data_IF_662389470695
#
_entry.id   IF_662389470695
#
_cell.length_a   1.000
_cell.length_b   1.000
_cell.length_c   1.000
_cell.angle_alpha   90.00
_cell.angle_beta   90.00
_cell.angle_gamma   90.00
#
_symmetry.space_group_name_H-M   'P 1'
#
loop_
_entity.id
_entity.type
_entity.pdbx_description
1 polymer ?
#
# COMPACT_ATOMS: atom_id res chain seq x y z
N UNK A 1 -22.69 -8.17 -1.18
CA UNK A 1 -22.34 -8.51 0.22
C UNK A 1 -23.86 -9.41 0.92
N UNK A 2 -23.20 -10.47 1.43
CA UNK A 2 -24.36 -11.19 2.07
C UNK A 2 -25.37 -9.73 3.35
N UNK A 3 -26.80 -10.38 3.07
CA UNK A 3 -27.34 -9.71 4.16
C UNK A 3 -26.32 -9.29 6.08
N UNK A 4 -26.59 -10.79 6.44
CA UNK A 4 -25.98 -10.90 8.05
C UNK A 4 -24.89 -10.12 7.90
N UNK A 5 -23.78 -9.64 7.01
CA UNK A 5 -22.73 -8.96 7.18
C UNK A 5 -22.93 -7.86 6.97
N UNK A 6 -23.96 -7.44 6.25
CA UNK A 6 -24.03 -5.74 6.37
C UNK A 6 -23.99 -5.13 7.76
N UNK A 7 -24.71 -5.53 8.42
CA UNK A 7 -24.34 -4.26 10.00
C UNK A 7 -23.03 -4.40 10.49
N UNK A 8 -22.20 -5.67 10.61
CA UNK A 8 -20.53 -5.41 10.90
C UNK A 8 -19.90 -4.87 10.02
N UNK A 9 -20.09 -4.80 8.75
CA UNK A 9 -19.26 -3.93 8.18
C UNK A 9 -19.38 -2.78 7.74
N UNK A 10 -21.37 -2.16 8.58
CA UNK A 10 -21.44 -1.27 8.76
C UNK A 10 -21.14 -0.03 10.25
N UNK A 11 -21.07 -0.94 10.97
CA UNK A 11 -20.13 -1.18 12.37
C UNK A 11 -18.88 -0.56 11.93
N UNK A 12 -18.10 -0.99 11.21
CA UNK A 12 -16.57 -1.38 11.05
C UNK A 12 -16.19 0.51 10.34
N UNK A 13 -17.05 0.44 9.28
CA UNK A 13 -17.09 1.66 8.38
C UNK A 13 -17.45 2.96 8.92
N UNK A 14 -18.46 2.84 10.41
CA UNK A 14 -18.43 3.85 10.68
C UNK A 14 -17.92 4.62 11.83
N UNK A 15 -16.89 3.54 12.44
CA UNK A 15 -15.21 3.47 13.08
C UNK A 15 -14.53 4.35 12.55
N UNK A 16 -14.23 4.68 11.58
CA UNK A 16 -13.11 5.12 10.92
C UNK A 16 -12.38 6.01 11.62
N UNK A 17 -12.67 6.54 13.10
CA UNK A 17 -11.51 6.96 13.72
C UNK A 17 -11.66 5.61 15.15
N UNK A 18 -12.15 4.46 15.15
CA UNK A 18 -11.76 3.99 16.18
C UNK A 18 -11.74 2.41 15.84
N UNK A 19 -10.13 2.75 16.42
CA UNK A 19 -8.67 1.54 16.59
C UNK A 19 -9.81 0.26 16.54
N UNK A 20 -9.64 -0.77 15.33
CA UNK A 20 -10.04 -1.83 15.66
C UNK A 20 -8.88 -2.63 16.34
N UNK A 21 -8.38 -1.84 17.24
CA UNK A 21 -7.31 -2.37 18.03
C UNK A 21 -8.02 -3.17 19.44
N UNK A 22 -9.31 -2.88 19.70
CA UNK A 22 -9.85 -3.50 20.76
C UNK A 22 -10.24 -4.93 20.91
N UNK A 23 -9.94 -5.60 19.72
CA UNK A 23 -9.90 -6.88 19.83
C UNK A 23 -9.20 -7.48 18.84
N UNK A 24 -7.66 -7.47 19.37
CA UNK A 24 -7.07 -8.40 18.62
C UNK A 24 -7.63 -9.63 19.51
N UNK A 25 -7.98 -10.54 18.67
CA UNK A 25 -8.23 -12.25 19.41
C UNK A 25 -6.67 -12.39 20.24
N UNK A 26 -7.37 -12.94 21.17
CA UNK A 26 -5.83 -13.18 22.43
C UNK A 26 -4.93 -14.53 21.70
N UNK A 27 -5.68 -15.37 20.57
CA UNK A 27 -4.85 -16.13 20.14
C UNK A 27 -4.02 -15.52 18.81
N UNK A 28 -4.04 -14.45 18.22
CA UNK A 28 -3.58 -13.60 17.20
C UNK A 28 -2.34 -13.36 18.30
N UNK A 29 -1.96 -12.90 19.55
CA UNK A 29 -0.69 -12.43 19.86
C UNK A 29 -0.29 -13.70 20.39
N UNK A 30 -0.24 -14.70 20.36
CA UNK A 30 0.60 -16.20 20.50
C UNK A 30 1.18 -16.99 19.33
N UNK A 31 0.61 -16.40 18.07
CA UNK A 31 0.83 -16.91 16.79
C UNK A 31 2.12 -16.75 16.34
N UNK A 32 3.31 -17.71 16.00
CA UNK A 32 4.77 -16.99 15.82
C UNK A 32 4.36 -15.83 14.87
N UNK A 33 5.05 -14.84 14.51
CA UNK A 33 5.01 -13.77 13.85
C UNK A 33 5.84 -13.99 12.22
N UNK A 34 5.12 -14.49 11.54
CA UNK A 34 5.89 -14.31 9.81
C UNK A 34 6.66 -13.14 9.71
N UNK A 35 7.88 -13.56 8.91
CA UNK A 35 8.33 -12.62 8.77
C UNK A 35 7.85 -11.69 7.73
N UNK A 36 8.31 -10.27 7.63
CA UNK A 36 8.02 -9.62 7.06
C UNK A 36 8.31 -9.81 5.25
N UNK A 37 7.74 -9.78 4.06
CA UNK A 37 8.25 -9.49 2.98
C UNK A 37 8.90 -8.56 2.82
N UNK A 38 9.84 -9.22 1.90
CA UNK A 38 10.56 -7.53 1.07
C UNK A 38 9.95 -7.03 0.11
N UNK A 39 10.00 -6.17 -0.14
CA UNK A 39 9.42 -5.28 -1.65
C UNK A 39 8.99 -3.70 -1.23
N UNK A 40 8.69 -3.14 -1.99
CA UNK A 40 8.17 -1.65 -2.18
C UNK A 40 6.42 -1.77 -1.80
N UNK A 41 6.65 -0.80 -0.01
CA UNK A 41 5.80 -0.83 0.17
C UNK A 41 4.81 0.48 0.37
N UNK A 42 3.46 1.02 -0.24
CA UNK A 42 2.83 2.57 -0.23
C UNK A 42 2.58 2.50 1.50
N UNK A 43 3.13 3.38 1.59
CA UNK A 43 3.05 4.46 2.81
C UNK A 43 2.10 5.69 2.67
N UNK A 44 1.89 6.18 1.43
CA UNK A 44 0.62 7.32 1.43
C UNK A 44 0.47 7.06 0.26
N UNK A 45 -1.33 7.78 -0.39
CA UNK A 45 -1.50 8.13 -1.68
C UNK A 45 -0.63 9.52 -1.91
N UNK A 46 -0.42 9.86 -2.94
CA UNK A 46 0.86 10.89 -3.33
C UNK A 46 0.01 12.82 -2.51
N UNK A 47 -1.49 12.65 -2.67
CA UNK A 47 -2.20 13.85 -2.55
C UNK A 47 -1.71 13.92 -0.60
N UNK A 48 -1.15 13.30 0.36
CA UNK A 48 -1.11 13.05 1.59
C UNK A 48 0.01 13.78 1.85
N UNK A 49 0.88 13.78 0.93
CA UNK A 49 1.91 14.69 1.54
C UNK A 49 3.30 15.69 0.13
N UNK A 50 2.57 17.12 0.60
CA UNK A 50 2.38 18.03 0.24
C UNK A 50 3.73 18.73 -0.07
N UNK A 51 4.90 19.18 -0.99
CA UNK A 51 5.41 20.41 -0.84
C UNK A 51 5.83 20.73 0.61
N UNK A 52 7.10 20.65 1.03
CA UNK A 52 7.40 21.11 2.05
C UNK A 52 6.68 20.72 3.80
N UNK A 53 6.66 19.50 3.46
CA UNK A 53 5.87 18.89 4.46
C UNK A 53 6.54 17.27 4.88
N UNK A 54 5.97 17.11 6.08
CA UNK A 54 6.47 15.92 6.67
C UNK A 54 5.41 14.79 7.27
N UNK A 55 5.67 13.69 7.16
CA UNK A 55 4.61 12.86 7.49
C UNK A 55 5.29 11.62 7.79
N UNK A 56 4.97 11.24 9.07
CA UNK A 56 5.47 9.68 9.74
C UNK A 56 4.60 8.28 9.79
N UNK A 57 5.22 7.60 9.19
CA UNK A 57 4.28 6.34 9.00
C UNK A 57 5.19 5.10 9.20
N UNK A 58 4.37 4.13 10.18
CA UNK A 58 4.83 2.82 10.17
C UNK A 58 5.34 1.90 8.86
N UNK A 59 6.04 0.89 9.12
CA UNK A 59 6.79 0.62 7.86
C UNK A 59 7.47 -1.08 8.58
N UNK A 60 7.02 -2.05 9.05
CA UNK A 60 7.52 -3.27 9.54
C UNK A 60 8.09 -3.37 10.84
N UNK A 61 7.74 -2.91 11.60
CA UNK A 61 7.95 -2.25 12.99
C UNK A 61 8.92 -1.29 13.31
N UNK A 62 8.60 -0.33 12.16
CA UNK A 62 9.61 1.20 13.02
C UNK A 62 8.85 2.38 12.00
N UNK A 63 9.15 3.44 12.23
CA UNK A 63 8.55 4.60 12.14
C UNK A 63 9.52 5.11 10.94
N UNK A 64 9.25 5.26 9.75
CA UNK A 64 9.82 6.06 8.46
C UNK A 64 8.85 7.47 8.51
N UNK A 65 10.00 8.33 8.43
CA UNK A 65 9.93 9.81 7.83
C UNK A 65 9.89 9.86 6.81
N UNK A 66 9.12 10.53 5.98
CA UNK A 66 8.63 11.07 4.30
C UNK A 66 8.37 12.02 4.49
N UNK A 67 9.31 12.68 3.60
CA UNK A 67 9.19 14.27 3.23
C UNK A 67 9.29 14.59 1.75
N UNK A 68 8.91 15.83 1.81
CA UNK A 68 8.80 16.48 0.16
C UNK A 68 9.47 18.03 0.47
N UNK A 69 10.69 18.02 -0.09
CA UNK A 69 11.08 19.56 -0.43
C UNK A 69 10.53 20.58 -0.55
N UNK A 70 10.72 22.06 -1.23
CA UNK A 70 10.21 23.06 -1.38
C UNK A 70 10.07 23.30 -3.22
N UNK A 71 10.89 22.33 -3.74
CA UNK A 71 11.19 22.00 -5.12
C UNK A 71 10.31 20.80 -5.47
N UNK A 72 10.37 19.92 -4.41
CA UNK A 72 9.43 19.19 -4.62
C UNK A 72 10.11 17.40 -4.66
N UNK A 73 11.10 17.57 -4.43
CA UNK A 73 12.07 16.16 -4.07
C UNK A 73 11.49 15.54 -2.78
N UNK A 74 11.23 14.01 -2.82
CA UNK A 74 10.81 13.22 -2.05
C UNK A 74 12.10 12.21 -1.68
N UNK A 75 11.97 12.21 -0.56
CA UNK A 75 12.73 11.34 0.37
C UNK A 75 12.08 10.26 1.43
N UNK A 76 12.30 9.60 2.04
CA UNK A 76 12.36 9.18 2.86
C UNK A 76 13.33 8.15 4.02
N UNK A 77 13.57 8.74 5.47
CA UNK A 77 14.67 8.66 5.91
C UNK A 77 14.09 8.01 7.92
N UNK A 78 15.33 7.55 8.07
CA UNK A 78 14.77 7.21 9.78
C UNK A 78 14.70 8.46 10.67
N UNK A 79 13.59 8.13 11.60
CA UNK A 79 12.85 9.58 12.19
C UNK A 79 13.76 9.98 13.06
N UNK A 80 15.16 9.22 13.44
CA UNK A 80 15.66 9.81 14.45
C UNK A 80 17.26 10.64 13.87
N UNK A 81 17.21 12.03 14.66
CA UNK A 81 18.56 12.59 14.04
C UNK A 81 19.82 12.17 14.57
N UNK A 82 20.86 12.20 13.90
CA UNK A 82 21.84 11.65 14.47
C UNK A 82 22.45 12.63 15.50
N UNK A 83 22.21 13.40 15.92
CA UNK A 83 23.09 14.38 16.65
C UNK A 83 22.56 13.94 18.46
N UNK A 84 21.12 13.69 18.79
CA UNK A 84 21.13 13.23 20.40
C UNK A 84 19.57 12.68 19.76
N UNK A 85 18.78 12.22 19.07
CA UNK A 85 18.17 11.08 18.72
C UNK A 85 16.46 11.76 18.52
N UNK A 86 17.05 13.40 18.71
CA UNK A 86 15.76 14.19 18.06
C UNK A 86 14.56 13.15 17.21
N UNK A 87 13.12 13.42 17.33
CA UNK A 87 12.38 12.76 15.99
C UNK A 87 11.75 13.94 15.12
N UNK A 88 12.77 13.30 13.65
CA UNK A 88 12.21 14.40 12.50
C UNK A 88 10.90 14.65 12.24
N UNK A 89 9.84 13.67 12.53
CA UNK A 89 8.71 13.50 12.18
C UNK A 89 7.80 14.58 13.32
N UNK A 90 8.39 14.67 14.40
CA UNK A 90 7.38 15.83 15.10
C UNK A 90 8.43 17.09 15.58
N UNK A 91 7.68 18.05 15.18
CA UNK A 91 8.47 19.48 15.00
C UNK A 91 9.21 19.75 13.75
N UNK A 92 10.04 18.89 13.21
CA UNK A 92 10.99 19.28 12.27
C UNK A 92 9.85 20.11 11.47
N UNK A 93 10.94 20.79 10.14
CA UNK A 93 10.44 21.14 9.29
C UNK A 93 11.12 21.21 7.56
N UNK A 94 10.53 21.80 7.08
CA UNK A 94 11.35 21.75 5.24
C UNK A 94 11.64 23.16 5.14
N UNK A 95 12.94 22.81 5.02
CA UNK A 95 13.41 24.78 4.61
C UNK A 95 14.14 24.76 3.35
N UNK A 96 13.59 25.21 2.22
CA UNK A 96 14.16 24.96 1.00
C UNK A 96 13.82 23.28 0.02
N UNK A 97 15.15 22.74 0.40
CA UNK A 97 15.58 21.71 0.06
C UNK A 97 15.91 20.55 1.37
N UNK A 98 16.32 21.56 2.47
CA UNK A 98 16.79 20.84 3.80
C UNK A 98 15.40 20.40 5.13
N UNK A 99 15.94 19.27 5.35
CA UNK A 99 14.53 18.72 6.60
C UNK A 99 15.51 19.08 7.93
N UNK A 100 14.93 19.71 8.46
CA UNK A 100 15.14 20.67 9.73
C UNK A 100 15.23 20.04 10.65
N UNK A 101 16.06 19.41 11.88
CA UNK A 101 15.45 18.60 13.27
C UNK A 101 15.21 20.05 14.32
N UNK A 102 14.35 19.45 14.58
CA UNK A 102 13.21 20.68 15.61
C UNK A 102 13.92 20.61 17.14
N UNK A 103 14.78 20.09 17.37
CA UNK A 103 15.87 20.26 18.79
C UNK A 103 16.91 21.60 18.78
N UNK A 104 18.02 21.25 17.79
CA UNK A 104 19.06 21.99 17.19
C UNK A 104 18.96 22.62 16.33
N UNK A 105 18.46 22.20 15.53
CA UNK A 105 17.95 22.93 14.39
C UNK A 105 18.98 22.93 13.44
N UNK A 106 20.07 21.19 13.37
CA UNK A 106 20.65 20.70 12.38
C UNK A 106 19.73 20.37 11.15
N UNK A 107 19.96 20.69 10.01
CA UNK A 107 19.49 20.76 8.47
C UNK A 107 20.19 20.01 7.93
N UNK A 108 19.63 18.90 7.31
CA UNK A 108 20.17 17.85 6.41
C UNK A 108 19.66 17.92 4.84
N UNK A 109 20.40 18.05 3.90
CA UNK A 109 20.36 18.21 2.35
C UNK A 109 19.64 17.15 2.07
N UNK A 110 19.18 17.08 0.66
CA UNK A 110 18.80 15.66 0.01
C UNK A 110 19.11 14.64 0.32
N UNK A 111 20.67 14.52 0.13
CA UNK A 111 21.58 13.25 0.27
C UNK A 111 21.36 13.17 1.51
N UNK A 112 20.53 13.47 2.56
CA UNK A 112 20.85 13.52 3.98
C UNK A 112 22.30 14.02 4.86
N UNK A 113 22.73 14.43 4.10
CA UNK A 113 24.23 15.15 4.69
C UNK A 113 23.72 16.49 5.66
N UNK A 114 24.80 16.25 7.14
CA UNK A 114 24.04 17.86 7.58
C UNK A 114 25.05 18.72 6.60
N UNK A 115 24.44 19.42 6.63
CA UNK A 115 24.84 20.57 6.12
C UNK A 115 24.52 22.24 7.27
N UNK A 116 24.44 22.30 8.06
CA UNK A 116 24.15 23.59 8.42
C UNK A 116 23.72 23.02 10.38
N UNK A 117 23.76 23.78 11.13
CA UNK A 117 23.51 23.89 12.65
C UNK A 117 22.48 24.76 12.96
N UNK A 118 21.78 25.14 14.25
CA UNK A 118 20.98 25.94 14.84
C UNK A 118 21.99 27.10 15.26
N UNK A 119 23.06 27.23 15.76
CA UNK A 119 24.18 28.03 16.60
C UNK A 119 25.70 28.78 15.90
N UNK A 120 25.11 28.71 14.40
CA UNK A 120 26.83 29.40 13.65
C UNK A 120 27.92 28.06 13.87
N UNK A 121 27.58 27.23 14.19
CA UNK A 121 29.00 26.37 13.99
C UNK A 121 29.46 25.49 12.76
N UNK A 122 30.38 24.75 12.76
CA UNK A 122 30.23 24.16 11.42
C UNK A 122 29.54 22.72 11.84
N UNK A 123 28.86 22.38 11.00
CA UNK A 123 27.88 21.04 10.88
C UNK A 123 28.78 20.04 11.07
N UNK A 124 28.53 18.93 11.61
CA UNK A 124 29.05 17.93 12.08
C UNK A 124 29.43 17.04 11.03
N UNK A 125 30.22 15.93 10.91
CA UNK A 125 30.48 15.00 9.88
C UNK A 125 29.28 13.71 10.05
N UNK A 126 27.62 13.97 9.79
CA UNK A 126 26.70 13.47 10.36
C UNK A 126 25.68 12.91 8.90
N UNK A 127 24.76 12.56 8.98
CA UNK A 127 24.07 11.90 7.65
C UNK A 127 23.12 11.12 8.40
N UNK A 128 21.77 11.28 7.87
CA UNK A 128 20.47 10.62 8.23
C UNK A 128 20.50 9.28 6.93
N UNK A 129 20.35 8.29 7.92
CA UNK A 129 19.66 7.00 7.37
C UNK A 129 18.67 6.99 6.36
N UNK A 130 18.70 6.85 4.92
CA UNK A 130 17.99 6.75 3.94
C UNK A 130 17.48 5.74 3.78
N UNK A 131 16.26 5.28 3.10
CA UNK A 131 15.23 4.41 2.62
C UNK A 131 15.00 5.22 1.02
N UNK A 132 15.35 3.87 0.52
CA UNK A 132 14.87 4.25 -1.10
C UNK A 132 12.98 4.38 -1.07
N UNK A 133 12.92 5.22 -1.45
CA UNK A 133 11.16 5.77 -2.29
C UNK A 133 11.28 6.47 -3.89
N UNK A 134 9.83 5.89 -3.65
CA UNK A 134 10.08 6.19 -5.21
C UNK A 134 8.25 6.89 -4.97
N UNK A 135 7.66 7.16 -6.01
CA UNK A 135 6.29 8.14 -6.88
C UNK A 135 5.84 7.01 -8.09
N UNK A 136 5.21 6.33 -7.95
CA UNK A 136 4.14 5.42 -8.53
C UNK A 136 2.39 5.49 -8.61
N UNK A 137 1.96 5.33 -9.31
CA UNK A 137 0.37 4.74 -9.83
C UNK A 137 -0.55 5.43 -8.85
N UNK A 138 -0.02 6.98 -7.99
CA UNK A 138 -0.30 7.79 -7.70
C UNK A 138 -0.14 7.29 -5.92
N UNK A 139 0.80 6.28 -5.37
CA UNK A 139 1.05 6.22 -3.99
C UNK A 139 2.21 6.85 -4.00
N UNK A 140 2.87 6.59 -2.52
CA UNK A 140 4.38 6.69 -2.46
C UNK A 140 5.09 5.32 -2.01
N UNK A 141 5.79 4.84 -2.44
CA UNK A 141 6.57 4.04 -2.18
C UNK A 141 7.78 3.40 -1.68
N UNK A 142 7.88 3.38 -0.26
CA UNK A 142 8.74 2.99 0.64
C UNK A 142 9.68 1.79 0.33
N UNK A 143 10.95 0.98 0.45
CA UNK A 143 11.49 -0.02 0.10
C UNK A 143 11.80 -0.64 1.30
N UNK A 144 11.33 -2.30 1.19
CA UNK A 144 11.52 -2.64 2.78
C UNK A 144 12.62 -3.78 2.37
N UNK A 145 13.32 -4.82 3.06
CA UNK A 145 14.35 -5.66 2.79
C UNK A 145 14.90 -5.89 4.24
N UNK A 146 14.43 -7.24 4.78
CA UNK A 146 15.21 -7.95 6.06
C UNK A 146 16.59 -8.09 6.07
N UNK A 147 17.47 -7.77 5.26
CA UNK A 147 18.55 -7.51 5.18
C UNK A 147 19.54 -6.16 4.88
N UNK A 148 18.65 -5.15 4.84
CA UNK A 148 18.60 -3.84 4.69
C UNK A 148 19.63 -3.38 3.26
N UNK A 149 19.08 -4.76 2.29
CA UNK A 149 19.63 -4.83 0.77
C UNK A 149 18.23 -3.54 0.16
N UNK A 150 19.46 -3.15 -1.11
CA UNK A 150 18.72 -1.90 -1.71
C UNK A 150 17.70 -2.96 -2.65
N UNK A 151 16.73 -1.70 -3.42
CA UNK A 151 15.74 -2.75 -4.25
C UNK A 151 16.15 -3.39 -5.34
N UNK A 152 15.66 -4.83 -5.41
CA UNK A 152 16.25 -5.53 -6.65
C UNK A 152 14.81 -5.37 -7.95
N UNK A 153 14.09 -4.69 -7.47
CA UNK A 153 13.05 -4.17 -8.72
C UNK A 153 12.37 -3.17 -8.21
N UNK A 154 11.95 -2.29 -9.59
CA UNK A 154 11.16 -1.36 -9.25
C UNK A 154 9.95 -1.57 -9.44
N UNK A 155 8.94 -0.23 -8.97
CA UNK A 155 7.64 -0.86 -8.90
C UNK A 155 6.66 -0.58 -10.11
N UNK A 156 6.07 -1.12 -11.40
CA UNK A 156 5.58 -1.23 -12.29
C UNK A 156 4.77 -0.19 -12.60
N UNK A 157 4.87 0.87 -13.39
CA UNK A 157 4.08 1.93 -13.60
C UNK A 157 2.81 1.50 -14.78
N UNK A 158 1.74 1.39 -14.04
CA UNK A 158 0.04 1.17 -14.61
C UNK A 158 -0.17 2.22 -15.66
N UNK A 159 -0.89 1.89 -16.56
CA UNK A 159 -1.77 3.22 -17.29
C UNK A 159 -2.39 3.77 -16.84
N UNK A 160 -1.96 4.73 -15.60
CA UNK A 160 -3.05 5.59 -14.94
C UNK A 160 -2.75 7.09 -15.17
N UNK A 161 -3.65 8.26 -15.19
CA UNK A 161 -3.41 9.55 -15.64
C UNK A 161 -3.16 10.27 -13.96
N UNK A 162 -2.09 10.43 -13.95
CA UNK A 162 -1.37 11.03 -12.42
C UNK A 162 -2.35 12.05 -12.24
N UNK A 163 -2.38 12.60 -13.24
CA UNK A 163 -3.36 14.22 -13.04
C UNK A 163 -4.43 14.12 -11.94
N UNK A 164 -4.94 13.42 -11.72
CA UNK A 164 -5.93 13.12 -10.85
C UNK A 164 -5.86 12.04 -9.47
N UNK A 165 -5.82 11.97 -8.53
CA UNK A 165 -5.36 11.60 -6.96
C UNK A 165 -6.68 10.42 -7.06
N UNK A 166 -6.56 9.10 -6.58
CA UNK A 166 -7.04 8.70 -5.81
C UNK A 166 -8.32 8.88 -4.60
N UNK A 167 -9.76 8.18 -5.18
CA UNK A 167 -10.65 8.70 -3.83
C UNK A 167 -10.16 7.74 -2.61
N UNK A 168 -9.58 7.86 -1.51
CA UNK A 168 -9.35 6.83 -0.86
C UNK A 168 -9.55 6.45 1.10
N UNK A 169 -9.31 5.87 1.58
CA UNK A 169 -9.81 5.55 2.97
C UNK A 169 -8.40 4.28 3.40
N UNK A 170 -8.12 4.47 4.65
CA UNK A 170 -6.85 4.00 5.26
C UNK A 170 -7.79 3.00 6.74
N UNK A 171 -7.36 1.73 6.42
CA UNK A 171 -7.73 0.78 7.74
C UNK A 171 -6.74 0.23 8.55
N UNK A 172 -6.33 0.03 9.85
CA UNK A 172 -5.71 -0.18 10.27
C UNK A 172 -6.19 -1.56 11.04
N UNK A 173 -5.84 -2.62 10.49
CA UNK A 173 -6.22 -4.53 11.47
C UNK A 173 -5.14 -4.90 11.52
N UNK A 174 -5.53 -6.64 12.08
CA UNK A 174 -4.67 -7.29 12.08
C UNK A 174 -4.51 -8.58 10.51
N UNK A 175 -3.68 -8.76 10.86
CA UNK A 175 -3.11 -9.78 9.64
C UNK A 175 -1.84 -9.56 8.83
N UNK A 176 -1.42 -10.10 7.76
CA UNK A 176 -0.17 -10.08 7.23
C UNK A 176 -0.71 -9.88 6.02
N UNK A 177 0.34 -8.93 5.30
CA UNK A 177 0.23 -8.63 3.61
C UNK A 177 0.22 -9.63 2.48
N UNK A 178 1.06 -11.02 2.74
CA UNK A 178 0.15 -12.16 1.80
C UNK A 178 -0.65 -12.48 1.97
N UNK A 179 -1.57 -12.38 3.16
CA UNK A 179 -3.00 -13.11 3.45
C UNK A 179 -3.81 -11.87 2.50
N UNK A 180 -3.77 -11.00 2.61
CA UNK A 180 -4.23 -9.78 1.94
C UNK A 180 -4.02 -9.91 0.38
N UNK A 181 -2.88 -10.26 -0.32
CA UNK A 181 -2.49 -10.79 -1.66
C UNK A 181 -3.62 -11.81 -1.86
N UNK A 182 -3.38 -12.98 -1.64
CA UNK A 182 -3.79 -13.86 -1.31
C UNK A 182 -5.24 -13.84 -2.20
N UNK A 183 -6.42 -12.94 -2.02
CA UNK A 183 -7.50 -12.77 -2.53
C UNK A 183 -7.61 -12.74 -3.94
N UNK A 184 -6.34 -11.84 -4.13
CA UNK A 184 -6.47 -11.98 -5.72
C UNK A 184 -5.97 -13.42 -6.88
N UNK A 185 -5.97 -14.41 -6.25
CA UNK A 185 -5.75 -16.04 -6.19
C UNK A 185 -6.92 -16.82 -5.81
N UNK A 186 -7.45 -16.19 -4.71
CA UNK A 186 -8.63 -16.77 -4.54
C UNK A 186 -10.18 -16.40 -4.71
N UNK A 187 -10.34 -17.37 -6.59
CA UNK A 187 -11.19 -16.85 -7.06
C UNK A 187 -12.79 -17.24 -6.49
N UNK A 188 -12.93 -18.25 -5.47
CA UNK A 188 -13.89 -18.93 -4.59
C UNK A 188 -14.56 -17.60 -3.50
N UNK A 189 -13.71 -16.67 -3.03
CA UNK A 189 -14.69 -15.64 -2.54
C UNK A 189 -15.24 -14.69 -3.59
N UNK A 190 -15.10 -14.56 -4.34
CA UNK A 190 -15.67 -13.59 -5.51
C UNK A 190 -17.44 -13.89 -5.77
N UNK A 191 -17.54 -14.91 -6.01
CA UNK A 191 -18.91 -14.95 -6.52
C UNK A 191 -19.56 -15.31 -4.98
N UNK A 192 -18.92 -16.39 -3.56
CA UNK A 192 -19.19 -16.06 -2.18
C UNK A 192 -19.65 -15.21 -1.47
N UNK A 193 -18.68 -13.93 -1.35
CA UNK A 193 -18.55 -12.72 -0.89
C UNK A 193 -19.04 -11.32 -1.53
N UNK A 194 -18.44 -11.38 -2.79
CA UNK A 194 -19.35 -10.12 -3.46
C UNK A 194 -19.92 -10.61 -4.19
N UNK A 195 -20.81 -11.73 -4.29
CA UNK A 195 -21.84 -12.17 -5.35
C UNK A 195 -21.57 -11.52 -6.70
N UNK A 196 -20.31 -11.78 -7.15
CA UNK A 196 -19.60 -11.78 -9.04
C UNK A 196 -20.89 -13.32 -9.44
N UNK A 197 -21.43 -12.97 -10.82
CA UNK A 197 -21.45 -14.06 -11.17
C UNK A 197 -21.17 -14.07 -12.78
N UNK A 198 -21.24 -15.61 -13.21
CA UNK A 198 -20.46 -15.36 -14.69
C UNK A 198 -18.86 -15.58 -14.65
N UNK A 199 -18.59 -15.84 -13.03
CA UNK A 199 -17.10 -15.20 -12.86
C UNK A 199 -15.98 -16.16 -14.13
N UNK A 200 -15.48 -15.86 -15.29
CA UNK A 200 -14.81 -16.67 -16.00
C UNK A 200 -13.07 -15.90 -16.33
N UNK A 201 -12.25 -17.05 -15.69
CA UNK A 201 -10.81 -16.58 -15.50
C UNK A 201 -10.13 -16.95 -16.66
N UNK A 202 -9.82 -15.77 -17.41
CA UNK A 202 -8.53 -15.75 -18.82
C UNK A 202 -7.62 -16.68 -18.81
N UNK A 203 -7.40 -18.06 -18.48
CA UNK A 203 -6.51 -18.61 -17.94
C UNK A 203 -5.30 -18.43 -16.75
N UNK A 204 -4.35 -19.63 -16.91
CA UNK A 204 -3.82 -18.93 -15.63
C UNK A 204 -2.89 -17.91 -15.43
N UNK A 205 -2.90 -17.59 -14.22
CA UNK A 205 -2.29 -16.07 -13.71
C UNK A 205 -0.58 -15.81 -14.49
N UNK A 206 -0.33 -15.19 -14.97
CA UNK A 206 1.19 -14.89 -15.59
C UNK A 206 1.91 -14.36 -14.67
N UNK A 207 2.63 -14.95 -14.40
CA UNK A 207 3.38 -15.11 -12.95
C UNK A 207 4.79 -14.26 -13.62
N UNK A 208 5.44 -13.26 -13.00
CA UNK A 208 6.91 -12.37 -13.26
C UNK A 208 7.44 -12.50 -12.46
N UNK A 209 8.53 -11.95 -11.61
CA UNK A 209 9.47 -11.31 -10.49
C UNK A 209 9.11 -9.62 -11.10
N UNK A 210 8.61 -9.27 -10.50
CA UNK A 210 7.85 -9.08 -9.13
C UNK A 210 6.25 -8.78 -9.27
N UNK A 211 5.81 -8.88 -10.52
CA UNK A 211 4.70 -9.14 -10.76
C UNK A 211 3.80 -10.01 -11.29
N UNK A 212 2.45 -10.25 -10.80
CA UNK A 212 1.84 -11.54 -11.82
C UNK A 212 0.32 -10.78 -11.76
N UNK A 213 -0.46 -11.36 -12.93
CA UNK A 213 -1.37 -10.44 -13.59
C UNK A 213 -2.55 -11.79 -13.24
N UNK A 214 -3.65 -11.08 -13.42
CA UNK A 214 -4.92 -12.34 -13.32
C UNK A 214 -5.87 -11.28 -14.33
N UNK A 215 -6.35 -11.99 -15.22
CA UNK A 215 -7.60 -11.73 -16.10
C UNK A 215 -8.43 -12.20 -15.83
N UNK A 216 -9.86 -11.35 -15.80
CA UNK A 216 -11.13 -12.02 -15.75
C UNK A 216 -12.16 -11.43 -16.20
N UNK A 217 -13.67 -11.85 -16.57
CA UNK A 217 -14.62 -11.49 -17.01
C UNK A 217 -15.96 -12.07 -15.89
N UNK A 218 -16.76 -10.89 -16.02
CA UNK A 218 -17.70 -11.76 -14.50
C UNK A 218 -18.83 -10.50 -14.81
N UNK A 219 -20.10 -10.89 -14.32
CA UNK A 219 -20.98 -9.84 -13.82
C UNK A 219 -20.97 -9.44 -12.64
N UNK A 220 -20.56 -8.24 -12.48
CA UNK A 220 -20.54 -7.09 -11.09
C UNK A 220 -22.13 -6.72 -10.82
N UNK A 221 -22.23 -6.40 -9.29
CA UNK A 221 -23.37 -5.96 -8.33
C UNK A 221 -23.24 -4.28 -9.15
N UNK A 222 -22.07 -3.64 -9.45
CA UNK A 222 -22.29 -2.37 -9.71
C UNK A 222 -23.50 -1.74 -10.51
N UNK A 223 -22.67 -2.53 -12.12
CA UNK A 223 -23.61 -2.28 -13.46
C UNK A 223 -24.27 -3.40 -13.54
N UNK A 224 -25.80 -3.64 -12.97
CA UNK A 224 -26.80 -4.88 -12.80
C UNK A 224 -26.85 -5.38 -15.15
N UNK A 225 -26.12 -6.31 -14.41
CA UNK A 225 -26.28 -7.19 -15.61
C UNK A 225 -25.50 -7.13 -16.79
N UNK A 226 -24.50 -6.16 -16.55
CA UNK A 226 -23.37 -5.85 -17.42
C UNK A 226 -21.90 -7.03 -17.33
N UNK A 227 -21.39 -7.70 -18.41
CA UNK A 227 -20.60 -8.48 -18.07
C UNK A 227 -19.20 -7.50 -18.52
N UNK A 228 -18.44 -7.52 -17.34
CA UNK A 228 -17.12 -6.37 -17.26
C UNK A 228 -16.07 -7.38 -17.26
N UNK A 229 -14.79 -7.10 -17.89
CA UNK A 229 -13.44 -7.50 -17.91
C UNK A 229 -12.99 -6.20 -16.75
N UNK A 230 -11.67 -7.83 -15.70
CA UNK A 230 -10.84 -6.92 -15.03
C UNK A 230 -9.51 -7.35 -15.19
N UNK A 231 -9.14 -6.42 -15.19
CA UNK A 231 -7.04 -7.05 -15.17
C UNK A 231 -7.05 -6.68 -13.25
N UNK A 232 -6.48 -7.70 -12.87
CA UNK A 232 -6.13 -7.41 -11.37
C UNK A 232 -4.44 -8.00 -11.65
N UNK A 233 -3.23 -7.01 -11.09
CA UNK A 233 -2.21 -6.55 -11.80
C UNK A 233 -1.67 -6.76 -9.97
N UNK A 234 -0.82 -7.51 -9.14
CA UNK A 234 -0.13 -8.13 -8.02
C UNK A 234 1.24 -7.45 -8.13
N UNK A 235 1.81 -6.34 -7.46
CA UNK A 235 2.77 -6.17 -7.20
C UNK A 235 3.67 -6.44 -6.05
N UNK A 236 4.25 -7.60 -5.79
CA UNK A 236 4.91 -8.07 -4.72
C UNK A 236 4.10 -8.66 -3.75
N UNK A 237 4.62 -8.73 -2.40
CA UNK A 237 3.32 -9.35 -1.55
C UNK A 237 2.26 -8.34 -0.52
N UNK A 238 2.83 -6.94 -1.73
CA UNK A 238 2.00 -5.48 -1.04
C UNK A 238 0.94 -4.60 -1.54
N UNK A 239 0.79 -5.02 -2.82
CA UNK A 239 -0.33 -4.22 -4.18
C UNK A 239 -1.26 -5.10 -4.22
N UNK A 240 -2.52 -4.76 -5.00
CA UNK A 240 -3.22 -5.38 -5.89
C UNK A 240 -4.13 -4.11 -6.74
N UNK A 241 -3.73 -3.86 -7.98
CA UNK A 241 -4.36 -2.96 -8.76
C UNK A 241 -5.33 -3.68 -9.76
N UNK A 242 -6.59 -3.48 -9.54
CA UNK A 242 -7.56 -3.95 -10.31
C UNK A 242 -7.80 -2.82 -11.12
N UNK A 243 -8.33 -3.06 -12.52
CA UNK A 243 -9.09 -2.63 -13.27
C UNK A 243 -10.06 -2.98 -14.09
N UNK A 244 -10.84 -2.28 -14.10
CA UNK A 244 -12.11 -2.62 -14.89
C UNK A 244 -12.34 -1.63 -15.75
N UNK A 245 -12.46 -2.20 -17.34
CA UNK A 245 -12.82 -1.11 -18.25
C UNK A 245 -14.84 -1.38 -18.51
N UNK A 246 -14.93 0.52 -18.08
CA UNK A 246 -16.39 0.62 -18.29
C UNK A 246 -16.79 0.20 -19.91
N UNK A 247 -18.06 0.20 -19.98
CA UNK A 247 -18.83 -0.44 -21.24
C UNK A 247 -19.04 0.70 -22.20
N UNK A 248 -18.73 0.49 -23.66
CA UNK A 248 -18.57 1.13 -24.35
C UNK A 248 -17.76 2.42 -24.44
N UNK A 249 -16.63 1.45 -23.88
CA UNK A 249 -15.32 2.74 -23.92
C UNK A 249 -15.22 4.16 -23.15
N UNK A 250 -16.46 3.78 -22.24
CA UNK A 250 -16.91 5.10 -21.58
C UNK A 250 -15.39 5.68 -20.90
N UNK A 251 -14.24 4.48 -20.63
CA UNK A 251 -12.93 5.19 -19.18
C UNK A 251 -12.85 3.54 -18.79
N UNK A 252 -12.52 4.03 -17.49
CA UNK A 252 -11.86 2.86 -16.76
C UNK A 252 -11.70 3.40 -15.21
N UNK A 253 -12.12 2.50 -14.41
CA UNK A 253 -11.83 2.46 -13.08
C UNK A 253 -11.24 1.50 -12.66
N UNK A 254 -10.39 1.95 -11.77
CA UNK A 254 -9.19 1.50 -11.48
C UNK A 254 -9.67 1.56 -9.48
N UNK A 255 -8.58 0.43 -8.72
CA UNK A 255 -8.72 -0.05 -7.76
C UNK A 255 -7.44 -0.15 -7.07
N UNK A 256 -7.02 0.82 -5.75
CA UNK A 256 -5.79 0.53 -5.84
C UNK A 256 -6.12 -0.25 -3.99
N UNK A 257 -5.42 -1.53 -3.61
CA UNK A 257 -5.40 -2.02 -2.78
C UNK A 257 -3.89 -2.00 -1.70
N UNK A 258 -3.60 -1.25 -0.64
CA UNK A 258 -2.07 -1.33 -0.17
C UNK A 258 -2.14 -2.40 0.89
N UNK A 259 -1.12 -3.46 1.29
CA UNK A 259 -0.96 -3.64 2.56
C UNK A 259 0.41 -4.17 2.91
N UNK A 260 0.16 -2.82 3.99
CA UNK A 260 1.51 -2.62 4.66
C UNK A 260 1.65 -2.82 5.93
N UNK A 261 2.93 -3.79 6.09
CA UNK A 261 3.14 -4.56 7.89
C UNK A 261 3.39 -3.41 8.72
N UNK A 262 2.56 -2.85 9.60
CA UNK A 262 3.14 -2.01 10.50
C UNK A 262 4.03 -2.38 11.76
N UNK A 263 3.11 -3.63 12.34
CA UNK A 263 4.09 -4.26 13.44
C UNK A 263 3.37 -5.54 13.36
N UNK A 264 4.37 -6.72 14.31
CA UNK A 264 3.98 -8.25 13.88
C UNK A 264 2.35 -8.36 14.16
N UNK A 265 1.79 -9.03 13.52
CA UNK A 265 0.64 -9.22 13.04
C UNK A 265 -0.45 -8.30 13.02
N UNK A 266 0.33 -7.14 12.56
CA UNK A 266 -0.79 -5.85 11.91
C UNK A 266 -0.32 -5.41 10.87
N UNK A 267 -1.36 -4.78 9.71
CA UNK A 267 -1.43 -4.53 8.61
C UNK A 267 -2.08 -2.93 8.19
N UNK A 268 -1.37 -1.68 8.03
CA UNK A 268 -2.43 -0.84 7.67
C UNK A 268 -2.57 -0.95 5.69
N UNK A 269 -4.35 -1.26 5.68
CA UNK A 269 -4.74 -0.88 4.28
C UNK A 269 -4.87 0.19 4.01
N UNK A 270 -4.24 0.26 2.80
CA UNK A 270 -4.67 1.70 1.80
C UNK A 270 -5.66 1.61 0.64
N UNK A 271 -7.04 1.66 0.49
CA UNK A 271 -7.81 1.18 -0.58
C UNK A 271 -8.39 2.25 -0.74
N UNK A 272 -8.24 2.57 -2.45
CA UNK A 272 -7.86 4.00 -2.81
C UNK A 272 -8.56 3.37 -4.53
N UNK A 273 -9.90 4.24 -4.89
CA UNK A 273 -10.47 4.26 -6.35
C UNK A 273 -10.14 5.32 -7.00
N UNK A 274 -10.35 5.22 -8.43
CA UNK A 274 -9.86 6.16 -9.19
C UNK A 274 -10.91 5.95 -10.79
N UNK A 275 -11.94 6.45 -10.87
CA UNK A 275 -12.46 6.76 -12.39
C UNK A 275 -12.01 7.88 -13.13
N UNK A 276 -11.57 6.72 -14.28
CA UNK A 276 -10.96 7.89 -15.48
C UNK A 276 -12.00 7.80 -16.16
N UNK A 277 -12.97 8.52 -16.69
CA UNK A 277 -13.57 8.76 -18.41
C UNK A 277 -13.31 9.01 -19.07
N UNK A 278 -13.55 8.41 -20.36
CA UNK A 278 -12.97 9.17 -21.48
C UNK A 278 -13.04 10.56 -22.11
N UNK A 279 -12.64 11.02 -22.67
CA UNK A 279 -12.21 12.21 -23.35
C UNK A 279 -13.32 12.36 -23.58
N UNK A 280 -14.21 13.75 -24.09
CA UNK A 280 -14.88 14.28 -24.59
C UNK A 280 -15.01 14.52 -26.61
N UNK A 281 -15.94 13.40 -27.45
CA UNK A 281 -15.49 13.09 -28.61
C UNK A 281 -15.28 14.52 -29.19
N UNK A 282 -14.75 14.60 -30.00
CA UNK A 282 -14.24 16.13 -30.69
C UNK A 282 -13.20 16.85 -30.31
N UNK A 283 -13.04 16.34 -28.96
CA UNK A 283 -12.13 17.38 -28.40
C UNK A 283 -10.33 16.30 -28.50
N UNK A 284 -9.68 17.37 -28.85
CA UNK A 284 -7.95 16.69 -28.32
C UNK A 284 -7.74 15.94 -27.00
N UNK A 285 -7.09 14.72 -26.70
CA UNK A 285 -7.79 13.96 -25.97
C UNK A 285 -6.92 14.49 -24.84
N UNK A 286 -6.07 15.42 -24.60
CA UNK A 286 -5.85 16.35 -23.58
C UNK A 286 -6.81 16.69 -22.83
N UNK A 287 -7.28 17.74 -24.01
CA UNK A 287 -8.51 18.75 -23.50
C UNK A 287 -10.06 17.93 -23.38
N UNK A 288 -10.77 16.96 -24.24
CA UNK A 288 -11.29 15.77 -23.87
C UNK A 288 -11.36 15.50 -22.41
N UNK A 289 -10.06 14.81 -21.92
CA UNK A 289 -10.09 14.09 -20.61
C UNK A 289 -10.11 15.58 -19.34
N UNK A 290 -9.30 16.24 -19.74
CA UNK A 290 -9.37 17.70 -18.63
C UNK A 290 -10.91 17.94 -18.67
N UNK A 291 -11.48 18.37 -19.43
CA UNK A 291 -12.85 18.02 -19.24
C UNK A 291 -14.31 17.64 -18.76
N UNK A 292 -13.52 15.81 -18.58
CA UNK A 292 -14.64 14.92 -18.08
C UNK A 292 -13.98 15.22 -16.58
N UNK A 293 -12.67 15.86 -16.30
CA UNK A 293 -11.93 15.63 -14.97
C UNK A 293 -12.75 15.56 -13.63
N UNK A 294 -13.10 17.17 -13.44
CA UNK A 294 -13.85 17.27 -12.44
C UNK A 294 -15.60 16.14 -12.11
N UNK A 295 -16.32 15.91 -12.61
CA UNK A 295 -16.63 14.90 -13.31
C UNK A 295 -16.41 13.36 -12.21
N UNK A 296 -15.32 12.81 -12.77
CA UNK A 296 -14.65 11.46 -12.89
C UNK A 296 -14.18 11.81 -11.38
N UNK A 297 -13.79 13.12 -11.10
CA UNK A 297 -13.29 13.12 -9.62
C UNK A 297 -14.78 12.83 -8.37
N UNK A 298 -15.53 13.58 -8.94
CA UNK A 298 -16.77 13.56 -8.14
C UNK A 298 -17.82 12.21 -7.79
N UNK A 299 -17.45 11.26 -9.43
CA UNK A 299 -18.15 10.14 -9.10
C UNK A 299 -16.68 9.20 -8.37
N UNK A 300 -15.34 9.59 -8.31
CA UNK A 300 -14.55 8.60 -7.61
C UNK A 300 -14.88 8.50 -6.29
N UNK A 301 -15.23 9.41 -5.46
CA UNK A 301 -15.21 9.86 -4.36
C UNK A 301 -16.75 9.18 -3.81
N UNK A 302 -17.84 8.88 -4.93
CA UNK A 302 -19.16 8.12 -4.89
C UNK A 302 -18.79 6.96 -4.71
N UNK A 303 -17.92 6.63 -5.99
CA UNK A 303 -17.50 4.74 -6.22
C UNK A 303 -16.40 4.46 -4.61
N UNK A 304 -15.38 5.42 -4.11
CA UNK A 304 -15.00 4.74 -3.18
C UNK A 304 -15.82 4.90 -1.86
N UNK A 305 -17.13 5.30 -1.36
CA UNK A 305 -17.92 4.98 -0.46
C UNK A 305 -18.36 3.82 -0.80
N UNK A 306 -18.89 3.22 -2.28
CA UNK A 306 -19.49 1.83 -2.53
C UNK A 306 -18.30 0.76 -2.48
N UNK A 307 -17.40 0.82 -2.57
CA UNK A 307 -16.69 0.12 -2.74
C UNK A 307 -16.02 -0.47 -1.23
N UNK A 308 -15.76 1.24 -0.57
CA UNK A 308 -15.35 0.46 0.90
C UNK A 308 -16.13 -0.46 1.65
N UNK A 309 -17.58 -0.19 0.90
CA UNK A 309 -18.73 -0.78 1.96
C UNK A 309 -18.52 -2.41 1.19
N UNK A 310 -18.10 -2.71 -0.15
CA UNK A 310 -17.74 -3.64 -0.52
C UNK A 310 -16.60 -4.48 -0.01
N UNK A 311 -15.42 -3.92 -0.20
CA UNK A 311 -14.35 -4.10 0.59
C UNK A 311 -14.11 -4.61 2.30
N UNK A 312 -15.40 -3.97 2.56
CA UNK A 312 -15.59 -3.99 4.25
C UNK A 312 -15.96 -5.71 5.03
N UNK A 313 -16.45 -6.28 3.74
CA UNK A 313 -16.54 -7.65 4.26
C UNK A 313 -15.00 -8.76 4.48
N UNK A 314 -14.31 -8.10 3.44
CA UNK A 314 -12.48 -8.65 3.17
C UNK A 314 -11.73 -8.10 4.45
N UNK A 315 -11.97 -7.39 4.67
CA UNK A 315 -12.01 -6.71 6.19
C UNK A 315 -12.06 -7.13 7.14
N UNK A 316 -13.33 -7.53 7.59
CA UNK A 316 -13.62 -8.57 8.55
C UNK A 316 -13.29 -9.57 8.60
N UNK A 317 -13.34 -10.40 7.10
CA UNK A 317 -12.63 -11.68 7.14
C UNK A 317 -11.07 -11.70 7.67
N UNK A 318 -9.87 -10.83 7.13
CA UNK A 318 -9.08 -10.67 7.31
C UNK A 318 -8.08 -10.13 8.81
N UNK A 319 -9.29 -9.62 9.59
CA UNK A 319 -8.77 -9.28 10.69
C UNK A 319 -9.38 -10.02 11.41
N UNK A 320 -10.03 -11.19 11.27
CA UNK A 320 -10.43 -12.44 12.03
C UNK A 320 -10.10 -13.89 11.59
N UNK A 321 -8.80 -13.55 10.77
CA UNK A 321 -8.13 -15.05 9.71
C UNK A 321 -7.16 -15.29 10.08
N UNK A 322 -6.95 -16.36 10.64
CA UNK A 322 -5.77 -17.23 10.85
C UNK A 322 -5.12 -17.65 9.49
N UNK A 323 -3.66 -17.57 9.54
CA UNK A 323 -3.10 -18.48 8.32
C UNK A 323 -2.91 -19.82 8.72
N UNK A 324 -3.41 -20.48 7.33
CA UNK A 324 -3.51 -21.97 7.59
C UNK A 324 -2.02 -22.21 6.98
N UNK A 325 -1.49 -22.95 7.04
CA UNK A 325 -0.14 -23.16 6.38
C UNK A 325 0.03 -24.50 5.31
N UNK A 326 -1.34 -25.35 5.22
CA UNK A 326 -1.75 -26.27 4.27
C UNK A 326 -3.28 -26.43 4.42
N UNK A 327 -3.68 -25.46 3.81
CA UNK A 327 -5.27 -25.28 3.55
C UNK A 327 -5.75 -26.39 2.67
N UNK A 328 -7.02 -26.82 3.24
CA UNK A 328 -7.86 -27.82 2.51
C UNK A 328 -8.66 -27.34 1.49
N UNK A 329 -7.70 -27.05 0.00
CA UNK A 329 -8.50 -26.52 -1.16
C UNK A 329 -9.68 -27.57 -1.47
N UNK A 330 -10.74 -26.90 -2.15
CA UNK A 330 -11.57 -27.18 -3.35
C UNK A 330 -11.57 -26.77 -4.41
N UNK A 331 -12.46 -27.77 -5.46
CA UNK A 331 -12.13 -27.13 -6.88
C UNK A 331 -13.21 -25.70 -7.01
N UNK A 332 -12.32 -24.82 -7.57
CA UNK A 332 -12.83 -24.03 -7.82
C UNK A 332 -12.25 -22.35 -6.52
N UNK A 333 -11.55 -23.07 -5.95
CA UNK A 333 -10.91 -22.06 -5.00
C UNK A 333 -9.17 -20.95 -5.68
N UNK A 334 -8.89 -21.46 -6.74
CA UNK A 334 -8.17 -20.64 -7.35
C UNK A 334 -6.83 -21.40 -7.04
N UNK A 335 -5.98 -20.49 -7.95
CA UNK A 335 -4.53 -21.40 -7.64
C UNK A 335 -3.90 -20.98 -6.47
N UNK A 336 -3.76 -21.09 -4.88
CA UNK A 336 -3.53 -20.40 -4.29
C UNK A 336 -2.19 -21.00 -3.76
N UNK A 337 -2.08 -22.43 -3.82
CA UNK A 337 -0.34 -23.07 -3.61
C UNK A 337 0.60 -22.64 -4.42
N UNK A 338 0.11 -21.93 -5.70
CA UNK A 338 0.97 -21.76 -6.68
C UNK A 338 1.06 -20.45 -6.34
N UNK A 339 0.51 -19.64 -6.03
CA UNK A 339 0.42 -17.99 -5.36
C UNK A 339 1.65 -18.36 -3.97
N UNK A 340 1.09 -18.99 -3.20
CA UNK A 340 2.17 -19.48 -1.97
C UNK A 340 3.74 -19.36 -1.96
N UNK A 341 3.84 -20.52 -3.19
CA UNK A 341 4.66 -20.60 -4.16
C UNK A 341 5.51 -19.67 -4.88
N UNK A 342 4.82 -18.65 -5.48
CA UNK A 342 5.38 -17.74 -6.13
C UNK A 342 5.59 -16.42 -4.60
N UNK A 343 4.80 -16.16 -3.74
CA UNK A 343 4.84 -15.78 -2.43
C UNK A 343 6.59 -15.77 -1.50
N UNK A 344 6.84 -17.32 -1.81
CA UNK A 344 8.41 -17.50 -1.30
C UNK A 344 9.64 -16.79 -1.80
N UNK A 345 9.59 -16.43 -2.87
CA UNK A 345 10.73 -15.56 -3.45
C UNK A 345 10.68 -14.21 -2.65
N UNK A 346 9.54 -13.35 -1.81
CA UNK A 346 9.66 -12.13 -1.51
C UNK A 346 10.09 -12.05 0.46
N UNK A 347 10.80 -13.43 0.72
CA UNK A 347 11.48 -13.64 2.04
C UNK A 347 12.57 -14.64 1.59
N UNK A 348 13.83 -13.50 2.52
CA UNK A 348 14.74 -13.97 2.92
C UNK A 348 15.34 -15.63 3.75
N UNK A 349 14.32 -16.06 4.13
CA UNK A 349 14.26 -17.18 4.98
C UNK A 349 12.88 -17.75 5.08
N UNK A 350 12.78 -18.99 4.88
CA UNK A 350 11.94 -20.03 4.27
C UNK A 350 10.55 -19.21 5.26
N UNK A 351 9.40 -19.51 5.31
CA UNK A 351 8.13 -18.99 5.67
C UNK A 351 8.21 -19.94 6.77
N UNK A 352 8.27 -19.45 8.05
CA UNK A 352 8.16 -20.50 9.42
C UNK A 352 9.63 -20.23 10.40
N UNK A 353 10.14 -19.10 9.85
CA UNK A 353 11.60 -18.86 10.80
C UNK A 353 11.24 -17.65 11.52
N UNK A 354 11.35 -17.66 12.99
CA UNK A 354 11.48 -16.57 13.87
C UNK A 354 11.79 -14.99 13.17
N UNK A 355 11.16 -14.30 13.71
CA UNK A 355 11.86 -13.09 13.03
C UNK A 355 13.08 -12.89 13.58
N UNK A 356 13.98 -12.77 12.86
CA UNK A 356 15.39 -12.48 13.20
C UNK A 356 15.66 -10.76 13.31
N UNK A 357 16.20 -10.38 14.47
CA UNK A 357 16.18 -8.72 14.59
C UNK A 357 16.87 -8.48 13.48
N UNK A 358 16.77 -7.90 12.49
CA UNK A 358 17.57 -7.23 11.28
C UNK A 358 19.01 -6.68 11.52
N UNK A 359 19.76 -7.14 10.82
CA UNK A 359 21.46 -7.38 10.97
C UNK A 359 22.11 -5.94 11.38
N UNK A 360 21.33 -4.64 11.29
CA UNK A 360 21.61 -3.46 11.34
C UNK A 360 22.01 -2.32 11.86
N UNK A 361 21.79 -3.41 13.63
CA UNK A 361 22.22 -2.47 14.69
C UNK A 361 23.65 -2.47 15.86
N UNK A 362 24.61 -3.14 14.75
CA UNK A 362 26.07 -3.10 15.49
C UNK A 362 26.71 -2.29 14.11
N UNK A 363 26.52 -1.37 13.94
CA UNK A 363 28.11 -1.08 12.75
C UNK A 363 28.47 0.52 13.30
N UNK A 364 28.61 0.88 14.49
CA UNK A 364 29.10 2.26 15.06
C UNK A 364 29.53 2.16 16.35
N UNK A 365 30.42 0.93 16.64
CA UNK A 365 30.99 1.32 18.17
C UNK A 365 32.77 0.73 17.28
N UNK A 366 33.93 0.65 16.47
CA UNK A 366 34.93 0.51 16.78
C UNK A 366 35.95 1.70 16.11
N UNK A 367 35.67 2.66 16.27
CA UNK A 367 37.28 3.59 15.63
C UNK A 367 37.09 4.74 16.68
N UNK A 368 38.45 4.55 17.80
CA UNK A 368 38.84 5.79 18.70
C UNK A 368 39.45 6.56 17.45
#
# INVERSE_FOLDING_TARGET
MKPHLKPLVKGLLASRKADLTGATPADALHAPSRPYPNGWFCLAFNDELRRGSIITRPLAGREVVIYRTTAGVLRAVRPRCPHLGAHLGVGGSIEGEEIVCPFHRFAFDPAGVCVRTGYDQPPPKASLTQYAVCEANGGIYVWWHALGLPPQWEVPVLPLDDRQPFSHDTFDIAGHPQDVIENAFDWGHLPALHGLKDLVIDGPPVTGQPVSTVTATARGTMMRGSRQSYTLTVIGLATIAARSVLPLGAGSLYVMLHATPTSPGRIQLRFGTKLELAGVPGLPAKVGRAATMPAARLLSRVLQRVASVDTGADLLMWHHQEHVEHPKLAKGDGPIGRYRQWAQQFYTEPAGGLVSRPAWTEAHSSEE
#
